data_IF_858597845817
#
_entry.id   IF_858597845817
#
_cell.length_a   1.000
_cell.length_b   1.000
_cell.length_c   1.000
_cell.angle_alpha   90.00
_cell.angle_beta   90.00
_cell.angle_gamma   90.00
#
_symmetry.space_group_name_H-M   'P 1'
#
loop_
_entity.id
_entity.type
_entity.pdbx_description
1 polymer ?
#
# COMPACT_ATOMS: atom_id res chain seq x y z
N UNK A 1 18.76 -7.16 -31.26
CA UNK A 1 18.61 -6.11 -30.59
C UNK A 1 17.58 -6.84 -29.70
N UNK A 2 17.91 -6.50 -28.08
CA UNK A 2 17.01 -7.35 -26.71
C UNK A 2 15.71 -7.01 -27.19
N UNK A 3 14.96 -7.93 -27.13
CA UNK A 3 13.44 -7.66 -27.21
C UNK A 3 12.44 -6.55 -26.47
N UNK A 4 11.91 -5.69 -26.51
CA UNK A 4 11.45 -4.90 -25.54
C UNK A 4 10.34 -5.67 -25.15
N UNK A 5 9.94 -6.51 -23.52
CA UNK A 5 9.31 -7.00 -23.46
C UNK A 5 7.85 -5.66 -23.11
N UNK A 6 6.55 -6.08 -23.90
CA UNK A 6 5.66 -5.49 -23.19
C UNK A 6 4.77 -5.03 -22.43
N UNK A 7 4.77 -3.64 -21.71
CA UNK A 7 5.11 -3.33 -20.68
C UNK A 7 3.67 -3.09 -20.06
N UNK A 8 3.18 -3.82 -19.17
CA UNK A 8 1.68 -3.37 -18.92
C UNK A 8 1.33 -2.12 -18.47
N UNK A 9 -0.36 -2.11 -18.52
CA UNK A 9 -0.73 -0.28 -18.28
C UNK A 9 -0.26 0.07 -17.30
N UNK A 10 0.36 1.25 -17.14
CA UNK A 10 0.40 2.16 -15.83
C UNK A 10 1.72 1.07 -14.86
N UNK A 11 2.36 0.60 -15.85
CA UNK A 11 3.90 -0.05 -15.02
C UNK A 11 5.16 1.03 -16.53
N UNK A 12 6.28 1.33 -15.65
CA UNK A 12 7.46 1.60 -16.63
C UNK A 12 8.36 0.45 -16.70
N UNK A 13 9.14 0.20 -17.81
CA UNK A 13 10.34 -0.37 -17.86
C UNK A 13 11.30 0.35 -18.51
N UNK A 14 12.49 -0.19 -17.55
CA UNK A 14 13.71 0.78 -17.73
C UNK A 14 15.04 -0.56 -17.98
N UNK A 15 15.87 0.28 -19.22
CA UNK A 15 16.94 -1.08 -20.19
C UNK A 15 18.08 -0.07 -18.99
N UNK A 16 18.56 -1.63 -18.49
CA UNK A 16 20.16 -0.91 -17.40
C UNK A 16 20.70 -1.55 -17.99
N UNK A 17 21.14 -2.56 -18.87
CA UNK A 17 21.98 -3.45 -19.51
C UNK A 17 21.18 -4.10 -21.06
N UNK A 18 22.11 -4.54 -21.88
CA UNK A 18 21.49 -4.74 -22.92
C UNK A 18 20.63 -6.11 -22.87
N UNK A 19 20.81 -7.16 -21.68
CA UNK A 19 20.34 -8.01 -21.56
C UNK A 19 19.64 -8.00 -19.71
N UNK A 20 19.43 -6.76 -19.64
CA UNK A 20 18.65 -6.35 -18.45
C UNK A 20 18.12 -5.23 -17.96
N UNK A 21 16.57 -5.17 -18.03
CA UNK A 21 15.37 -4.52 -18.12
C UNK A 21 14.86 -4.88 -16.04
N UNK A 22 14.37 -3.67 -15.75
CA UNK A 22 13.43 -3.58 -14.64
C UNK A 22 12.42 -2.80 -15.10
N UNK A 23 11.29 -3.88 -14.38
CA UNK A 23 9.52 -3.26 -14.41
C UNK A 23 9.50 -2.45 -13.23
N UNK A 24 8.76 -2.06 -12.70
CA UNK A 24 8.19 -1.06 -12.00
C UNK A 24 6.80 -0.54 -12.37
N UNK A 25 6.42 -0.47 -10.50
CA UNK A 25 5.35 1.13 -10.78
C UNK A 25 5.93 2.22 -9.53
N UNK A 26 4.77 2.99 -9.41
CA UNK A 26 4.96 4.04 -8.43
C UNK A 26 3.98 4.28 -7.63
N UNK A 27 4.20 3.84 -6.03
CA UNK A 27 2.71 4.62 -5.26
C UNK A 27 3.30 5.93 -4.87
N UNK A 28 2.49 6.91 -5.03
CA UNK A 28 2.98 8.39 -4.52
C UNK A 28 2.53 8.52 -2.82
N UNK A 29 1.90 7.65 -2.38
CA UNK A 29 1.22 7.69 -0.77
C UNK A 29 1.36 6.66 0.00
N UNK A 30 2.46 6.21 0.06
CA UNK A 30 2.29 4.79 0.65
C UNK A 30 2.55 5.55 2.08
N UNK A 31 4.08 5.58 3.05
CA UNK A 31 3.97 6.08 3.89
C UNK A 31 3.45 6.82 5.30
N UNK A 32 3.57 8.19 3.90
CA UNK A 32 2.40 9.50 4.33
C UNK A 32 0.93 9.48 4.20
N UNK A 33 0.69 8.77 4.21
CA UNK A 33 -0.87 8.07 4.27
C UNK A 33 -1.10 7.59 5.75
N UNK A 34 -0.43 6.91 6.13
CA UNK A 34 -0.37 5.93 7.29
C UNK A 34 -0.19 7.14 8.39
N UNK A 35 1.58 7.86 7.75
CA UNK A 35 1.48 9.24 9.14
C UNK A 35 0.90 9.94 9.23
N UNK A 36 -0.51 10.00 8.28
CA UNK A 36 -1.21 11.11 8.37
C UNK A 36 -2.19 10.73 9.07
N UNK A 37 -2.69 9.13 8.64
CA UNK A 37 -4.11 8.87 9.82
C UNK A 37 -3.15 8.64 11.04
N UNK A 38 -2.39 8.23 11.29
CA UNK A 38 -2.03 8.19 13.15
C UNK A 38 -1.58 10.06 13.43
N UNK A 39 -1.38 10.82 12.67
CA UNK A 39 -1.33 12.29 13.30
C UNK A 39 -2.71 12.77 13.06
N UNK A 40 -3.45 12.63 12.46
CA UNK A 40 -5.10 12.78 12.70
C UNK A 40 -5.99 12.30 13.38
N UNK A 41 -5.30 11.19 13.94
CA UNK A 41 -6.68 9.55 14.67
C UNK A 41 -6.39 10.08 16.27
N UNK A 42 -4.36 9.88 16.53
CA UNK A 42 -3.65 9.44 17.78
C UNK A 42 -4.87 10.48 18.98
N UNK A 43 -4.65 11.72 18.62
CA UNK A 43 -4.66 12.95 19.68
C UNK A 43 -3.77 13.25 20.47
N UNK A 44 -2.09 13.14 20.00
CA UNK A 44 -1.17 13.39 20.29
C UNK A 44 -0.16 12.42 20.40
N UNK A 45 0.94 12.26 20.43
CA UNK A 45 2.36 11.12 21.01
C UNK A 45 1.87 10.18 21.56
N UNK A 46 1.51 10.00 22.71
CA UNK A 46 0.70 8.98 23.53
C UNK A 46 -0.40 8.04 23.11
N UNK A 47 -1.21 8.70 22.19
CA UNK A 47 -2.22 8.37 21.54
C UNK A 47 -2.10 7.71 20.60
N UNK A 48 -0.46 7.76 19.73
CA UNK A 48 -0.44 6.92 18.39
C UNK A 48 0.48 5.64 18.70
N UNK A 49 0.85 5.23 20.01
CA UNK A 49 1.45 4.11 20.54
C UNK A 49 0.02 3.31 20.56
N UNK A 50 -0.93 4.12 21.33
CA UNK A 50 -2.17 2.85 21.68
C UNK A 50 -2.81 2.79 20.29
N UNK A 51 -2.91 3.80 19.94
CA UNK A 51 -4.02 3.88 18.26
C UNK A 51 -3.49 2.34 17.30
N UNK A 52 -1.93 2.22 17.23
CA UNK A 52 -1.35 1.61 16.42
C UNK A 52 -1.51 -0.20 16.98
N UNK A 53 -1.45 -0.09 18.51
CA UNK A 53 -1.98 -1.36 19.52
C UNK A 53 -3.68 -1.40 19.21
N UNK A 54 -4.51 -0.48 19.25
CA UNK A 54 -5.95 -1.17 19.14
C UNK A 54 -6.09 -1.48 17.38
N UNK A 55 -5.24 -0.75 16.60
CA UNK A 55 -5.49 -1.70 15.39
C UNK A 55 -4.65 -2.99 15.03
N UNK A 56 -3.78 -3.21 15.51
CA UNK A 56 -2.84 -4.30 15.79
C UNK A 56 -3.66 -5.28 16.63
N UNK A 57 -4.35 -5.26 17.17
CA UNK A 57 -5.56 -6.48 18.01
C UNK A 57 -6.84 -7.00 17.15
N UNK A 58 -6.65 -6.25 16.09
CA UNK A 58 -7.88 -6.43 14.85
C UNK A 58 -7.55 -7.59 14.20
N UNK A 59 -8.25 -8.29 13.85
CA UNK A 59 -8.41 -9.41 12.73
C UNK A 59 -8.48 -8.60 11.17
N UNK A 60 -7.49 -9.12 10.38
CA UNK A 60 -7.59 -8.35 9.17
C UNK A 60 -9.35 -8.26 8.45
N UNK A 61 -9.29 -7.33 7.66
CA UNK A 61 -10.64 -7.03 7.35
C UNK A 61 -12.36 -6.69 8.25
N UNK A 62 -11.56 -7.24 9.98
CA UNK A 62 -12.78 -7.12 10.45
C UNK A 62 -13.55 -5.87 10.94
N UNK A 63 -13.00 -4.62 10.11
CA UNK A 63 -13.61 -3.17 10.18
C UNK A 63 -14.84 -2.77 9.55
N UNK A 64 -14.96 -3.32 8.38
CA UNK A 64 -16.15 -3.53 7.36
C UNK A 64 -16.07 -2.25 6.89
N UNK A 65 -15.00 -2.22 6.03
CA UNK A 65 -14.47 -0.22 6.05
C UNK A 65 -13.97 -0.41 4.57
N UNK A 66 -14.39 0.21 3.41
CA UNK A 66 -13.35 0.26 2.14
C UNK A 66 -12.90 1.56 2.06
N UNK A 67 -11.27 1.31 1.98
CA UNK A 67 -10.74 2.89 1.93
C UNK A 67 -10.16 2.92 0.61
N UNK A 68 -10.43 4.05 -0.47
CA UNK A 68 -9.79 4.31 -1.33
C UNK A 68 -8.39 5.68 -1.19
N UNK A 69 -7.31 4.78 -1.06
CA UNK A 69 -6.24 5.47 -0.31
C UNK A 69 -6.07 6.67 -1.61
N UNK A 70 -6.78 7.54 -2.15
CA UNK A 70 -5.63 8.80 -3.03
C UNK A 70 -5.68 9.98 -1.57
N UNK A 71 -5.78 10.09 -0.86
CA UNK A 71 -5.57 11.16 -0.36
C UNK A 71 -4.78 12.31 -0.47
N UNK A 72 -3.36 12.07 -1.51
CA UNK A 72 -2.89 12.94 -2.14
C UNK A 72 -2.65 12.51 -3.63
N UNK A 73 -3.61 12.28 -3.85
CA UNK A 73 -3.82 12.42 -5.68
C UNK A 73 -4.11 10.82 -5.81
N UNK A 74 -3.77 10.19 -7.47
CA UNK A 74 -3.81 9.37 -8.09
C UNK A 74 -2.79 8.83 -8.56
N UNK A 75 -1.66 7.41 -8.64
CA UNK A 75 -0.70 7.68 -9.02
C UNK A 75 -0.70 6.33 -9.87
N UNK A 76 0.11 6.02 -10.51
CA UNK A 76 0.53 4.72 -11.51
C UNK A 76 -0.49 3.91 -11.82
N UNK A 77 -1.34 3.63 -11.49
CA UNK A 77 -2.40 2.57 -11.78
C UNK A 77 -3.32 3.53 -12.38
N UNK A 78 -3.73 3.72 -12.87
CA UNK A 78 -4.79 4.69 -13.71
C UNK A 78 -4.83 5.96 -13.63
N UNK A 79 -3.49 6.98 -13.63
CA UNK A 79 -3.38 8.15 -13.63
C UNK A 79 -4.79 9.03 -13.53
N UNK A 80 -5.62 8.98 -12.81
CA UNK A 80 -6.72 10.48 -12.57
C UNK A 80 -5.98 11.44 -11.43
N UNK A 81 -5.78 12.97 -12.41
CA UNK A 81 -5.99 13.76 -11.73
C UNK A 81 -7.15 14.68 -11.00
N UNK A 82 -6.64 14.74 -9.64
CA UNK A 82 -8.07 15.23 -8.59
C UNK A 82 -8.63 14.55 -7.81
N UNK A 83 -8.06 12.76 -8.09
CA UNK A 83 -8.45 11.51 -7.27
C UNK A 83 -8.43 12.35 -5.68
N UNK A 84 -9.51 11.80 -5.05
CA UNK A 84 -9.62 11.96 -3.38
C UNK A 84 -9.69 10.88 -3.11
N UNK A 85 -9.44 10.39 -1.39
CA UNK A 85 -9.13 9.60 -0.36
C UNK A 85 -10.75 9.36 -0.61
N UNK A 86 -11.23 8.05 -0.06
CA UNK A 86 -12.59 7.24 0.18
C UNK A 86 -12.55 6.45 1.45
N UNK A 87 -13.28 6.94 2.27
CA UNK A 87 -13.70 5.85 3.25
C UNK A 87 -14.97 5.66 3.30
N UNK A 88 -15.67 4.63 3.35
CA UNK A 88 -17.37 3.99 2.87
C UNK A 88 -17.55 3.04 4.39
N UNK A 89 -18.66 2.71 4.45
CA UNK A 89 -18.93 1.93 5.42
C UNK A 89 -18.77 2.21 6.72
N UNK A 90 -18.81 3.24 6.93
CA UNK A 90 -18.49 3.93 8.56
C UNK A 90 -20.17 4.24 9.07
N UNK A 91 -19.86 3.46 10.49
CA UNK A 91 -21.08 3.48 11.28
C UNK A 91 -20.94 4.40 12.44
N UNK A 92 -22.21 4.28 13.12
CA UNK A 92 -22.00 5.16 14.76
C UNK A 92 -20.82 3.75 15.37
N UNK A 93 -20.61 3.25 15.17
CA UNK A 93 -19.73 1.74 15.73
C UNK A 93 -18.36 2.35 15.43
N UNK A 94 -17.91 2.72 14.40
CA UNK A 94 -16.53 2.92 13.65
C UNK A 94 -15.77 3.60 14.31
N UNK A 95 -14.82 3.22 14.94
CA UNK A 95 -13.44 3.93 15.55
C UNK A 95 -12.26 3.87 15.01
N UNK A 96 -11.38 5.19 15.71
CA UNK A 96 -10.41 5.37 15.16
C UNK A 96 -9.45 4.22 14.62
N UNK A 97 -9.15 3.38 15.43
CA UNK A 97 -8.64 1.71 15.08
C UNK A 97 -8.90 1.39 13.63
N UNK A 98 -9.81 1.06 13.35
CA UNK A 98 -10.64 0.71 12.20
C UNK A 98 -10.46 1.26 10.84
N UNK A 99 -10.61 2.94 11.15
CA UNK A 99 -9.81 3.70 9.97
C UNK A 99 -8.90 3.68 9.96
N UNK A 100 -7.61 3.50 10.83
CA UNK A 100 -6.39 3.53 10.85
C UNK A 100 -6.12 2.41 10.00
N UNK A 101 -6.86 0.88 10.13
CA UNK A 101 -6.85 -0.67 10.15
C UNK A 101 -6.70 -0.45 8.54
N UNK A 102 -7.50 -0.11 8.14
CA UNK A 102 -8.29 0.16 6.81
C UNK A 102 -7.26 0.70 5.74
N UNK A 103 -7.44 2.08 6.39
CA UNK A 103 -6.13 2.95 5.15
C UNK A 103 -4.54 1.68 4.95
N UNK A 104 -4.70 0.93 6.74
CA UNK A 104 -2.95 0.59 6.04
C UNK A 104 -3.19 -0.71 5.24
N UNK A 105 -3.96 -0.98 5.46
CA UNK A 105 -4.86 -2.46 4.18
C UNK A 105 -5.04 -2.12 3.27
N UNK A 106 -5.66 -0.89 2.98
CA UNK A 106 -5.81 0.11 1.53
C UNK A 106 -4.52 0.17 0.66
N UNK A 107 -3.50 0.26 1.59
CA UNK A 107 -2.16 0.60 0.89
C UNK A 107 -1.47 -0.43 0.32
N UNK A 108 -1.88 -1.80 1.40
CA UNK A 108 -1.09 -2.74 1.06
C UNK A 108 -2.09 -3.60 -0.12
N UNK A 109 -2.96 -3.61 -0.36
CA UNK A 109 -4.20 -4.27 -1.25
C UNK A 109 -3.62 -2.98 -2.80
N UNK A 110 -3.38 -2.12 -2.54
CA UNK A 110 -2.68 -0.88 -3.95
C UNK A 110 -1.48 -1.84 -4.46
N UNK A 111 -0.33 -2.04 -3.89
CA UNK A 111 1.10 -2.83 -3.73
C UNK A 111 0.57 -4.04 -4.47
N UNK A 112 -0.32 -4.79 -3.44
CA UNK A 112 -0.89 -6.01 -4.54
C UNK A 112 -0.88 -6.33 -5.93
N UNK A 113 -2.10 -5.15 -5.94
CA UNK A 113 -2.52 -4.71 -7.32
C UNK A 113 -1.45 -4.04 -8.29
N UNK A 114 -0.26 -4.15 -7.93
CA UNK A 114 0.94 -3.37 -9.03
C UNK A 114 1.80 -4.24 -8.65
N UNK A 115 1.94 -5.49 -7.92
CA UNK A 115 2.27 -6.77 -7.93
C UNK A 115 1.97 -7.49 -8.71
N UNK A 116 0.50 -7.75 -8.92
CA UNK A 116 -0.13 -8.52 -9.86
C UNK A 116 0.09 -7.84 -11.04
N UNK A 117 0.05 -6.44 -11.52
CA UNK A 117 0.71 -6.12 -12.83
C UNK A 117 1.98 -6.62 -13.10
N UNK A 118 3.08 -6.79 -12.30
CA UNK A 118 4.45 -6.61 -12.60
C UNK A 118 4.85 -8.55 -12.81
N UNK A 119 3.84 -9.43 -12.01
CA UNK A 119 4.40 -10.63 -12.21
C UNK A 119 4.30 -11.22 -13.05
N UNK A 120 3.58 -10.92 -14.29
CA UNK A 120 3.75 -11.86 -15.75
C UNK A 120 4.71 -11.24 -16.17
N UNK A 121 5.86 -10.57 -16.02
CA UNK A 121 7.15 -10.03 -16.51
C UNK A 121 8.29 -10.68 -15.83
N UNK A 122 7.70 -11.23 -14.23
CA UNK A 122 8.89 -11.83 -14.00
C UNK A 122 9.46 -13.43 -14.52
N UNK A 123 10.62 -13.62 -14.42
CA UNK A 123 11.12 -15.04 -14.53
C UNK A 123 10.46 -16.35 -13.52
N UNK A 124 10.15 -17.38 -14.02
CA UNK A 124 9.80 -18.56 -12.94
C UNK A 124 10.53 -18.51 -11.33
N UNK A 125 11.67 -18.13 -11.27
CA UNK A 125 12.67 -18.32 -10.44
C UNK A 125 11.64 -17.57 -9.13
N UNK A 126 11.77 -18.00 -8.24
CA UNK A 126 10.84 -17.92 -6.46
C UNK A 126 10.96 -16.33 -6.37
N UNK A 127 9.64 -15.93 -5.83
CA UNK A 127 9.35 -14.36 -5.32
C UNK A 127 10.34 -14.32 -4.25
N UNK A 128 10.66 -13.83 -3.99
CA UNK A 128 11.55 -12.80 -3.12
C UNK A 128 11.45 -11.21 -2.73
N UNK A 129 10.60 -10.79 -1.99
CA UNK A 129 10.38 -9.58 -1.35
C UNK A 129 10.89 -8.92 -0.36
N UNK A 130 11.50 -7.53 -0.98
CA UNK A 130 12.58 -6.45 -0.54
C UNK A 130 11.41 -5.39 -0.08
N UNK A 131 11.32 -5.49 0.65
CA UNK A 131 10.44 -3.65 1.64
C UNK A 131 11.31 -3.05 2.60
N UNK A 132 11.49 -1.64 2.25
CA UNK A 132 12.32 -0.76 2.85
C UNK A 132 11.33 0.73 3.25
N UNK A 133 11.53 1.50 4.47
CA UNK A 133 11.07 2.54 4.30
C UNK A 133 10.94 2.64 6.09
N UNK A 134 11.17 3.94 6.65
CA UNK A 134 10.88 4.76 7.90
C UNK A 134 9.31 4.08 8.29
N UNK A 135 8.71 4.22 7.58
CA UNK A 135 7.05 3.96 7.92
C UNK A 135 6.71 2.43 7.99
N UNK A 136 7.50 1.53 7.47
CA UNK A 136 7.37 0.15 7.24
C UNK A 136 8.12 -0.12 8.47
N UNK A 137 9.61 -0.07 8.99
CA UNK A 137 10.28 -0.32 9.98
C UNK A 137 9.68 -0.13 11.37
N UNK A 138 8.79 0.87 11.05
CA UNK A 138 8.65 1.73 12.38
C UNK A 138 7.40 0.78 13.09
N UNK A 139 6.80 -0.08 12.22
CA UNK A 139 5.44 -0.41 12.32
C UNK A 139 5.45 -2.23 12.12
N UNK A 140 5.80 -3.24 13.29
CA UNK A 140 6.01 -4.23 13.31
C UNK A 140 3.94 -5.10 12.37
N UNK A 141 2.97 -4.46 12.47
CA UNK A 141 1.54 -4.56 12.22
C UNK A 141 1.66 -4.52 10.74
N UNK A 142 2.42 -3.52 10.17
CA UNK A 142 2.19 -2.72 8.15
C UNK A 142 3.06 -4.09 7.62
N UNK A 143 4.09 -4.64 8.10
CA UNK A 143 5.01 -5.83 8.00
C UNK A 143 4.27 -6.78 7.56
N UNK A 144 3.42 -7.28 8.85
CA UNK A 144 2.56 -8.45 8.94
C UNK A 144 1.53 -8.14 7.70
N UNK A 145 0.77 -7.38 8.10
CA UNK A 145 -0.16 -6.77 6.62
C UNK A 145 0.07 -6.99 5.13
N UNK A 146 1.46 -6.09 4.76
CA UNK A 146 1.87 -6.12 3.71
C UNK A 146 2.39 -7.84 3.28
N UNK A 147 2.84 -8.67 4.17
CA UNK A 147 3.14 -9.83 3.98
C UNK A 147 2.40 -10.78 3.80
N UNK A 148 1.37 -10.40 4.35
CA UNK A 148 -0.49 -11.73 3.68
C UNK A 148 -0.64 -11.04 2.93
N UNK A 149 -0.57 -10.02 2.33
CA UNK A 149 -0.83 -9.21 1.51
C UNK A 149 -0.36 -9.49 -0.16
N UNK A 150 0.59 -10.32 -0.27
CA UNK A 150 1.39 -10.72 -0.79
C UNK A 150 1.46 -12.30 -1.27
N UNK A 151 0.87 -12.79 0.05
CA UNK A 151 0.40 -14.33 -0.17
C UNK A 151 -0.31 -14.98 -0.75
#
# INVERSE_FOLDING_TARGET
EAEVAEVPRGLWCYSVKRDMQIAGGTLIDGGSIYAWGLEQFAGGLEGMARLQEEASAMDADSHGLTVLPFFNGGSSTGFRDGATGTVTGMTLKTSRADILRAIMESVALRLRGMFNAIRPLMNENGLEVYATGDALFKSPLWQQILADSFA
#
